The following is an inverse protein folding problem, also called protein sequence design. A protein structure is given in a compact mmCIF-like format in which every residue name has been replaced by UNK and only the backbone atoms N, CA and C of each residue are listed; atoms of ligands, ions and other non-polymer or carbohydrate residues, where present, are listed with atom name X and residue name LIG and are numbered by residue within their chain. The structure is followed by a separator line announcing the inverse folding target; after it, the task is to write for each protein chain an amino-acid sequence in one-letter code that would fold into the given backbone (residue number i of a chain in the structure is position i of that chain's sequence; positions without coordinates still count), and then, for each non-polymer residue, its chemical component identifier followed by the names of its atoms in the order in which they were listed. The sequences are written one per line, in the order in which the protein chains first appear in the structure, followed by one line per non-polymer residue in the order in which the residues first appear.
data_IF_256296073418
#
_entry.id   IF_256296073418
#
_cell.length_a   1.000
_cell.length_b   1.000
_cell.length_c   1.000
_cell.angle_alpha   90.00
_cell.angle_beta   90.00
_cell.angle_gamma   90.00
#
_symmetry.space_group_name_H-M   'P 1'
#
loop_
_entity.id
_entity.type
_entity.pdbx_description
1 polymer ?
#
# COMPACT_ATOMS: atom_id res chain seq x y z
N UNK A 1 8.28 -14.60 -22.16
CA UNK A 1 9.10 -15.46 -21.21
C UNK A 1 10.18 -15.25 -20.56
N UNK A 2 9.63 -16.12 -19.68
CA UNK A 2 10.37 -16.33 -18.14
C UNK A 2 11.42 -16.80 -18.45
N UNK A 3 12.81 -16.25 -18.24
CA UNK A 3 13.77 -16.15 -18.00
C UNK A 3 13.91 -17.26 -17.00
N UNK A 4 14.08 -18.92 -17.53
CA UNK A 4 14.86 -19.71 -17.41
C UNK A 4 16.25 -19.59 -17.34
N UNK A 5 16.69 -18.83 -16.63
CA UNK A 5 18.54 -18.23 -16.91
C UNK A 5 18.71 -19.87 -16.09
N UNK A 6 19.46 -19.98 -16.29
CA UNK A 6 20.69 -21.39 -15.48
C UNK A 6 21.03 -20.73 -14.35
N UNK A 7 20.25 -20.73 -13.34
CA UNK A 7 20.46 -19.53 -12.26
C UNK A 7 21.45 -20.41 -11.79
N UNK A 8 23.11 -19.68 -11.34
CA UNK A 8 24.10 -20.56 -11.04
C UNK A 8 23.30 -21.02 -9.42
N UNK A 9 24.20 -22.39 -8.96
CA UNK A 9 23.39 -23.31 -7.45
C UNK A 9 23.11 -22.65 -6.18
N UNK A 10 24.01 -21.31 -6.52
CA UNK A 10 24.37 -20.20 -5.39
C UNK A 10 22.90 -18.99 -5.32
N UNK A 11 22.48 -18.87 -6.67
CA UNK A 11 21.50 -18.25 -6.66
C UNK A 11 20.12 -18.72 -6.35
N UNK A 12 19.78 -19.95 -6.52
CA UNK A 12 19.16 -20.90 -6.37
C UNK A 12 18.88 -20.88 -4.92
N UNK A 13 19.82 -21.13 -4.23
CA UNK A 13 19.76 -20.82 -2.74
C UNK A 13 19.57 -20.39 -1.98
N UNK A 14 20.26 -18.44 -2.58
CA UNK A 14 19.83 -17.53 -2.02
C UNK A 14 18.13 -17.29 -2.23
N UNK A 15 17.81 -17.81 -3.05
CA UNK A 15 16.04 -17.23 -3.84
C UNK A 15 15.44 -18.19 -2.98
N UNK A 16 15.77 -19.45 -2.61
CA UNK A 16 15.05 -20.16 -1.61
C UNK A 16 15.01 -19.62 0.21
N UNK A 17 16.01 -18.90 0.24
CA UNK A 17 15.69 -18.23 1.47
C UNK A 17 15.44 -17.19 1.37
N UNK A 18 15.06 -16.57 0.29
CA UNK A 18 14.18 -15.27 0.08
C UNK A 18 13.09 -15.91 0.32
N UNK A 19 12.69 -16.54 -0.41
CA UNK A 19 10.80 -17.11 -0.71
C UNK A 19 10.63 -17.35 1.06
N UNK A 20 11.81 -18.34 1.48
CA UNK A 20 11.32 -18.54 2.87
C UNK A 20 11.23 -17.27 4.04
N UNK A 21 11.74 -16.08 3.78
CA UNK A 21 12.00 -15.00 4.85
C UNK A 21 10.74 -14.43 4.36
N UNK A 22 10.08 -14.47 3.17
CA UNK A 22 9.09 -13.56 2.51
C UNK A 22 7.78 -14.34 3.15
N UNK A 23 7.54 -15.57 3.48
CA UNK A 23 7.06 -16.18 3.46
C UNK A 23 6.50 -16.38 5.44
N UNK A 24 7.72 -16.02 6.07
CA UNK A 24 7.61 -15.32 7.82
C UNK A 24 7.74 -13.92 8.14
N UNK A 25 7.34 -13.46 6.92
CA UNK A 25 7.50 -12.02 7.03
C UNK A 25 9.01 -11.54 7.57
N UNK A 26 9.41 -12.11 7.73
CA UNK A 26 11.17 -12.15 8.07
C UNK A 26 11.94 -10.97 7.40
N UNK A 27 11.60 -9.06 7.66
CA UNK A 27 12.01 -8.23 6.87
C UNK A 27 13.66 -8.56 7.35
N UNK A 28 14.40 -8.36 8.28
CA UNK A 28 15.56 -8.63 8.73
C UNK A 28 16.55 -9.77 8.18
N UNK A 29 16.04 -11.08 8.04
CA UNK A 29 17.06 -11.97 7.35
C UNK A 29 16.26 -11.88 5.85
N UNK A 30 15.26 -11.56 5.25
CA UNK A 30 15.23 -11.33 4.01
C UNK A 30 16.56 -10.20 3.66
N UNK A 31 16.59 -9.04 4.23
CA UNK A 31 17.65 -7.66 3.97
C UNK A 31 18.99 -8.69 3.95
N UNK A 32 19.44 -9.23 5.05
CA UNK A 32 20.20 -10.16 5.20
C UNK A 32 20.88 -11.28 4.11
N UNK A 33 20.35 -11.60 3.29
CA UNK A 33 20.12 -12.74 2.20
C UNK A 33 19.56 -12.74 1.10
N UNK A 34 19.50 -11.01 1.02
CA UNK A 34 18.92 -10.24 -0.58
C UNK A 34 19.92 -10.71 -1.45
N UNK A 35 19.91 -11.39 -2.35
CA UNK A 35 20.80 -11.47 -3.83
C UNK A 35 19.49 -10.49 -4.96
N UNK A 36 19.99 -9.32 -5.33
CA UNK A 36 19.59 -8.28 -6.65
C UNK A 36 19.28 -9.42 -7.76
N UNK A 37 20.35 -9.95 -8.27
CA UNK A 37 20.07 -11.38 -9.49
C UNK A 37 19.05 -11.90 -9.63
N UNK A 38 18.88 -12.81 -7.98
CA UNK A 38 17.03 -13.46 -7.66
C UNK A 38 15.64 -12.96 -7.68
N UNK A 39 16.08 -11.13 -7.70
CA UNK A 39 14.60 -10.51 -7.35
C UNK A 39 13.43 -10.91 -7.85
N UNK A 40 13.95 -11.18 -9.43
CA UNK A 40 13.22 -11.65 -10.72
C UNK A 40 12.48 -12.90 -10.70
N UNK A 41 13.10 -14.14 -10.02
CA UNK A 41 13.11 -15.35 -10.27
C UNK A 41 11.65 -15.37 -9.75
N UNK A 42 10.77 -16.95 -10.32
CA UNK A 42 9.76 -17.22 -10.26
C UNK A 42 10.01 -18.61 -9.84
N UNK A 43 8.98 -18.90 -8.28
CA UNK A 43 8.87 -20.25 -7.72
C UNK A 43 8.50 -21.36 -8.31
N UNK A 44 9.62 -22.26 -9.18
CA UNK A 44 9.33 -23.33 -9.73
C UNK A 44 9.35 -24.91 -9.05
N UNK A 45 8.52 -25.55 -9.08
CA UNK A 45 8.65 -26.91 -8.42
C UNK A 45 9.91 -27.82 -8.83
N UNK A 46 10.33 -27.12 -9.86
CA UNK A 46 11.53 -28.29 -10.63
C UNK A 46 12.96 -27.24 -9.64
N UNK A 47 13.14 -26.44 -9.98
CA UNK A 47 14.28 -25.98 -9.26
C UNK A 47 14.17 -25.96 -7.51
N UNK A 48 12.64 -26.26 -7.24
CA UNK A 48 13.03 -26.14 -5.57
C UNK A 48 13.34 -27.79 -4.99
N UNK A 49 12.69 -28.44 -6.31
CA UNK A 49 13.45 -29.99 -6.20
C UNK A 49 14.57 -30.59 -6.27
N UNK A 50 15.43 -29.88 -7.53
CA UNK A 50 16.61 -30.06 -7.62
C UNK A 50 17.59 -29.29 -5.98
N UNK A 51 17.26 -28.65 -5.51
CA UNK A 51 17.65 -27.72 -4.20
C UNK A 51 17.61 -28.76 -3.11
N UNK A 52 16.57 -29.21 -2.72
CA UNK A 52 15.98 -30.19 -1.98
C UNK A 52 17.40 -31.72 -2.32
N UNK A 53 17.19 -32.09 -3.43
CA UNK A 53 18.30 -33.11 -3.35
C UNK A 53 19.75 -32.35 -2.99
N UNK A 54 19.73 -31.42 -3.18
CA UNK A 54 21.78 -30.63 -3.46
C UNK A 54 21.46 -30.63 -1.62
N UNK A 55 20.90 -30.07 -1.26
CA UNK A 55 21.09 -29.93 0.19
C UNK A 55 20.92 -31.39 1.05
N UNK A 56 20.27 -32.06 0.53
CA UNK A 56 20.14 -33.51 1.44
C UNK A 56 21.87 -34.32 1.25
N UNK A 57 22.02 -33.82 -0.27
CA UNK A 57 23.66 -34.21 -0.25
C UNK A 57 24.41 -33.96 0.71
N UNK A 58 24.64 -32.24 0.95
CA UNK A 58 25.49 -31.88 1.21
C UNK A 58 25.07 -31.88 3.13
N UNK A 59 24.34 -32.62 3.55
CA UNK A 59 23.63 -33.24 4.73
C UNK A 59 24.46 -34.52 4.85
N UNK A 60 23.96 -35.46 3.89
CA UNK A 60 24.60 -36.71 3.96
C UNK A 60 26.53 -36.56 4.00
N UNK A 61 26.88 -35.30 3.82
CA UNK A 61 27.99 -35.28 3.93
C UNK A 61 29.13 -34.94 5.25
N UNK A 62 27.93 -35.04 6.13
CA UNK A 62 28.38 -34.42 7.28
C UNK A 62 28.62 -35.60 8.09
N UNK A 63 30.04 -35.59 8.95
CA UNK A 63 31.14 -36.51 9.50
C UNK A 63 29.92 -36.91 10.98
N UNK A 64 29.58 -35.79 11.31
CA UNK A 64 29.27 -36.34 12.50
C UNK A 64 27.05 -36.59 12.46
N UNK A 65 26.95 -37.84 12.80
CA UNK A 65 25.97 -38.54 12.90
C UNK A 65 24.50 -37.71 13.26
N UNK A 66 24.88 -36.80 14.82
CA UNK A 66 23.93 -36.40 15.64
C UNK A 66 23.42 -35.21 14.78
N UNK A 67 24.50 -34.16 14.29
CA UNK A 67 24.46 -33.37 13.66
C UNK A 67 23.90 -33.30 12.13
N UNK A 68 23.77 -34.59 11.58
CA UNK A 68 23.16 -35.14 10.06
C UNK A 68 21.98 -35.05 10.65
N UNK A 69 21.49 -35.60 11.49
CA UNK A 69 20.35 -36.33 11.75
C UNK A 69 19.41 -35.24 12.20
N UNK A 70 20.09 -34.25 13.30
CA UNK A 70 19.35 -32.98 13.65
C UNK A 70 18.88 -32.05 12.28
N UNK A 71 20.08 -31.93 11.14
CA UNK A 71 19.58 -31.29 10.16
C UNK A 71 19.20 -31.66 9.03
N UNK A 72 18.73 -33.36 9.03
CA UNK A 72 17.76 -33.57 8.01
C UNK A 72 16.58 -33.65 8.43
N UNK A 73 16.54 -33.60 9.80
CA UNK A 73 15.04 -33.78 10.56
C UNK A 73 14.20 -32.12 9.96
N UNK A 74 14.84 -31.09 10.25
CA UNK A 74 14.52 -29.90 9.93
C UNK A 74 14.51 -29.69 8.68
N UNK A 75 15.38 -30.16 7.58
CA UNK A 75 15.28 -30.17 6.47
C UNK A 75 13.75 -30.92 5.60
N UNK A 76 13.43 -31.78 6.34
CA UNK A 76 12.15 -32.67 5.64
C UNK A 76 10.94 -31.74 6.21
N UNK A 77 11.28 -31.14 7.65
CA UNK A 77 10.16 -30.25 8.41
C UNK A 77 9.87 -29.10 7.24
N UNK A 78 11.07 -28.64 7.13
CA UNK A 78 10.87 -27.13 5.51
C UNK A 78 10.26 -27.72 4.43
N UNK A 79 10.80 -28.98 4.07
CA UNK A 79 10.50 -29.06 2.72
C UNK A 79 8.46 -29.99 2.60
N UNK A 80 8.33 -29.94 3.75
CA UNK A 80 6.88 -30.30 4.86
C UNK A 80 6.28 -29.35 4.54
N UNK A 81 6.85 -28.20 5.56
CA UNK A 81 5.89 -26.98 5.18
C UNK A 81 5.83 -26.43 3.71
N UNK A 82 6.61 -26.40 3.28
CA UNK A 82 6.94 -25.57 1.75
C UNK A 82 5.72 -26.28 0.69
N UNK A 83 5.58 -27.75 0.67
CA UNK A 83 4.66 -28.49 0.12
C UNK A 83 3.20 -27.84 0.33
N UNK A 84 2.74 -28.23 2.15
CA UNK A 84 1.61 -27.85 2.62
C UNK A 84 1.04 -26.46 2.24
N UNK A 85 1.75 -25.54 2.10
CA UNK A 85 2.15 -24.39 1.50
C UNK A 85 0.93 -24.36 0.18
N UNK A 86 1.86 -24.80 -0.99
CA UNK A 86 1.75 -25.05 -1.74
C UNK A 86 0.39 -25.61 -2.18
N UNK A 87 0.22 -26.66 -1.57
CA UNK A 87 -1.59 -27.01 -1.25
C UNK A 87 -2.65 -26.34 -1.46
N UNK A 88 -2.02 -25.50 0.12
CA UNK A 88 -3.16 -24.80 0.60
C UNK A 88 -3.38 -23.52 -0.40
N UNK A 89 -2.62 -22.96 -1.39
CA UNK A 89 -2.65 -22.11 -1.78
C UNK A 89 -1.67 -20.63 -1.76
N UNK A 90 -1.20 -21.21 -0.61
CA UNK A 90 -0.62 -19.58 -0.32
C UNK A 90 0.81 -19.19 -0.98
N UNK A 91 1.32 -20.41 -1.60
CA UNK A 91 2.67 -20.21 -2.45
C UNK A 91 1.83 -20.90 -3.67
N UNK A 92 1.80 -19.98 -4.93
CA UNK A 92 1.45 -20.45 -6.60
C UNK A 92 2.40 -20.57 -7.39
N UNK A 93 2.90 -21.72 -7.72
CA UNK A 93 3.99 -22.08 -8.98
C UNK A 93 4.00 -20.50 -10.11
N UNK A 94 5.23 -20.42 -10.04
CA UNK A 94 5.49 -18.87 -11.18
C UNK A 94 5.46 -17.84 -10.55
N UNK A 95 4.72 -17.40 -9.17
CA UNK A 95 5.09 -16.64 -8.10
C UNK A 95 6.07 -15.53 -7.89
N UNK A 96 6.47 -14.59 -8.46
CA UNK A 96 7.71 -14.05 -7.61
C UNK A 96 7.35 -13.67 -6.05
N UNK A 97 8.50 -13.02 -5.41
CA UNK A 97 8.72 -12.63 -4.18
C UNK A 97 7.44 -11.63 -4.11
N UNK A 98 6.62 -10.85 -4.69
CA UNK A 98 5.98 -9.93 -4.73
C UNK A 98 4.91 -10.04 -4.70
N UNK A 99 4.49 -11.33 -5.42
CA UNK A 99 3.36 -12.18 -5.40
C UNK A 99 2.78 -12.48 -4.62
N UNK A 100 4.02 -13.08 -3.60
CA UNK A 100 4.06 -14.27 -2.39
C UNK A 100 3.57 -12.87 -1.24
N UNK A 101 4.48 -11.98 -1.03
CA UNK A 101 4.12 -10.92 -0.22
C UNK A 101 2.71 -10.49 -0.42
N UNK A 102 2.81 -10.12 -1.49
CA UNK A 102 1.20 -9.81 -1.61
C UNK A 102 0.12 -10.21 -1.24
N UNK A 103 0.02 -11.84 -1.67
CA UNK A 103 -0.85 -12.90 -1.36
C UNK A 103 -0.74 -12.97 0.07
N UNK A 104 0.28 -13.25 0.86
CA UNK A 104 0.52 -13.28 2.58
C UNK A 104 0.26 -11.83 2.86
N UNK A 105 -0.40 -10.63 2.30
CA UNK A 105 -0.52 -9.06 3.59
C UNK A 105 0.34 -8.72 3.95
N UNK A 106 2.00 -8.89 3.38
CA UNK A 106 3.21 -9.03 4.41
C UNK A 106 3.72 -7.43 3.53
N UNK A 107 3.05 -6.06 4.02
CA UNK A 107 3.42 -4.91 3.96
C UNK A 107 4.88 -4.46 4.22
N UNK A 108 5.25 -5.39 4.87
CA UNK A 108 6.69 -4.97 5.50
C UNK A 108 8.06 -5.39 3.86
N UNK A 109 7.73 -6.78 3.48
CA UNK A 109 8.61 -7.19 2.65
C UNK A 109 7.59 -6.53 2.03
N UNK A 110 6.57 -5.90 0.78
CA UNK A 110 6.56 -5.24 -0.37
C UNK A 110 7.13 -4.31 -0.40
N UNK A 111 7.11 -3.29 0.68
CA UNK A 111 7.54 -2.18 0.66
C UNK A 111 9.53 -2.21 0.57
N UNK A 112 9.94 -3.28 1.28
CA UNK A 112 11.28 -3.67 1.21
C UNK A 112 11.73 -3.70 -0.19
N UNK A 113 10.62 -4.67 -1.15
CA UNK A 113 11.26 -4.99 -2.50
C UNK A 113 11.11 -4.26 -3.33
N UNK A 114 10.37 -3.37 -3.22
CA UNK A 114 10.19 -1.98 -4.37
C UNK A 114 11.30 -1.06 -3.72
N UNK A 115 12.07 -0.91 -2.96
CA UNK A 115 13.16 -0.47 -2.53
C UNK A 115 13.91 -0.82 -3.60
N UNK A 116 14.08 -2.06 -3.29
CA UNK A 116 15.57 -2.87 -4.26
C UNK A 116 14.96 -2.84 -5.89
N UNK A 117 13.69 -2.22 -6.57
CA UNK A 117 13.73 -1.78 -7.64
C UNK A 117 12.85 -3.20 -8.10
N UNK A 118 12.32 -3.89 -7.67
CA UNK A 118 11.42 -5.06 -8.26
C UNK A 118 10.67 -4.85 -8.80
N UNK A 119 10.71 -5.35 -10.19
CA UNK A 119 9.83 -4.56 -11.42
C UNK A 119 8.17 -5.47 -10.97
N UNK A 120 7.11 -5.27 -11.00
CA UNK A 120 5.99 -5.55 -10.51
C UNK A 120 5.32 -6.33 -11.99
N UNK A 121 5.65 -5.43 -13.10
CA UNK A 121 5.20 -6.40 -14.74
C UNK A 121 5.36 -7.91 -15.22
N UNK A 122 6.42 -8.67 -13.81
CA UNK A 122 6.30 -9.94 -14.51
C UNK A 122 5.19 -10.80 -13.87
N UNK A 123 4.36 -11.47 -15.13
CA UNK A 123 3.50 -12.47 -14.46
C UNK A 123 3.68 -13.60 -13.98
N UNK A 124 2.61 -14.05 -13.32
CA UNK A 124 3.46 -16.05 -12.66
C UNK A 124 3.09 -16.62 -13.96
N UNK A 125 3.10 -17.98 -13.78
CA UNK A 125 2.69 -19.07 -14.80
C UNK A 125 1.20 -19.43 -15.02
N UNK A 126 0.00 -18.25 -14.13
CA UNK A 126 -1.19 -18.52 -14.41
C UNK A 126 -1.49 -17.30 -15.39
N UNK A 127 -0.50 -16.13 -15.59
CA UNK A 127 -0.31 -14.68 -16.00
C UNK A 127 -1.41 -13.87 -15.20
N UNK A 128 -1.07 -14.44 -13.87
CA UNK A 128 -1.30 -13.11 -12.89
C UNK A 128 -0.55 -11.99 -12.81
N UNK A 129 -0.59 -10.99 -12.09
CA UNK A 129 0.38 -9.81 -11.78
C UNK A 129 0.34 -9.78 -10.47
N UNK A 130 1.43 -9.17 -9.43
CA UNK A 130 1.14 -8.94 -7.96
C UNK A 130 0.18 -8.08 -7.80
N UNK A 131 -0.50 -7.26 -8.83
CA UNK A 131 -1.88 -6.16 -7.97
C UNK A 131 -2.92 -7.39 -7.88
N UNK A 132 -3.34 -8.37 -8.98
CA UNK A 132 -4.35 -9.23 -9.33
C UNK A 132 -4.34 -10.10 -8.24
N UNK A 133 -3.29 -10.71 -7.29
CA UNK A 133 -3.36 -11.76 -6.18
C UNK A 133 -3.45 -11.29 -4.87
N UNK A 134 -3.89 -9.89 -4.81
CA UNK A 134 -4.06 -9.29 -3.77
C UNK A 134 -5.40 -9.81 -3.32
N UNK A 135 -5.22 -10.30 -1.34
CA UNK A 135 -6.40 -9.95 -1.11
C UNK A 135 -6.97 -9.30 -0.17
N UNK A 136 -5.66 -8.22 0.64
CA UNK A 136 -6.62 -7.26 1.45
C UNK A 136 -6.78 -6.00 0.59
N UNK A 137 -7.49 -5.15 0.99
CA UNK A 137 -7.85 -3.94 0.30
C UNK A 137 -6.71 -2.61 0.63
N UNK A 138 -5.94 -3.09 1.27
CA UNK A 138 -4.63 -2.37 1.96
C UNK A 138 -3.51 -2.50 1.15
N UNK A 139 -3.20 -4.02 0.94
CA UNK A 139 -2.41 -4.36 -0.45
C UNK A 139 -2.78 -3.96 -1.57
N UNK A 140 -4.10 -3.82 -1.68
CA UNK A 140 -4.37 -3.59 -3.48
C UNK A 140 -4.15 -1.90 -3.61
N UNK A 141 -4.52 -1.22 -2.41
CA UNK A 141 -3.81 0.06 -2.41
C UNK A 141 -2.20 0.46 -2.48
N UNK A 142 -1.88 -0.08 -1.60
CA UNK A 142 -0.16 -0.13 -2.14
C UNK A 142 0.11 -0.87 -3.15
N UNK A 143 -0.28 -2.00 -3.83
CA UNK A 143 0.13 -2.21 -5.54
C UNK A 143 -0.54 -1.37 -6.55
N UNK A 144 -2.12 -1.07 -6.20
CA UNK A 144 -2.32 0.12 -7.24
C UNK A 144 -1.89 1.38 -7.59
N UNK A 145 -0.76 1.56 -6.48
CA UNK A 145 0.36 2.94 -6.68
C UNK A 145 1.29 2.79 -7.29
N UNK A 146 1.73 1.28 -7.17
CA UNK A 146 2.99 0.57 -7.64
C UNK A 146 2.45 0.57 -8.96
N UNK A 147 1.64 0.03 -9.75
CA UNK A 147 0.76 0.20 -11.12
C UNK A 147 0.77 1.75 -11.61
N UNK A 148 0.22 2.55 -10.79
CA UNK A 148 0.15 3.80 -11.30
C UNK A 148 2.20 4.70 -11.57
N UNK A 149 2.92 4.10 -11.04
CA UNK A 149 4.03 4.84 -11.04
C UNK A 149 4.33 3.87 -12.51
N UNK A 150 4.64 2.65 -12.69
CA UNK A 150 4.58 2.58 -14.17
C UNK A 150 3.57 2.68 -14.80
N UNK A 151 2.68 3.37 -14.92
CA UNK A 151 1.92 3.79 -15.58
C UNK A 151 2.21 5.21 -16.51
N UNK A 152 2.68 6.08 -15.23
CA UNK A 152 3.11 7.84 -15.73
C UNK A 152 4.59 7.62 -16.26
N UNK A 153 5.43 6.76 -15.77
CA UNK A 153 6.52 6.54 -15.88
C UNK A 153 7.20 5.56 -17.07
N UNK A 154 6.19 4.88 -17.37
CA UNK A 154 6.64 3.48 -18.10
C UNK A 154 7.33 2.61 -16.77
N UNK A 155 7.74 1.01 -18.31
CA UNK A 155 9.02 0.07 -17.05
C UNK A 155 10.07 0.39 -17.39
N UNK A 156 10.59 1.02 -18.09
CA UNK A 156 12.28 1.26 -18.04
C UNK A 156 12.90 2.34 -17.93
N UNK A 157 12.85 2.51 -16.68
CA UNK A 157 13.91 3.94 -15.81
C UNK A 157 14.33 3.81 -14.67
N UNK A 158 15.88 4.20 -14.87
CA UNK A 158 17.01 4.00 -13.65
C UNK A 158 16.50 4.64 -12.14
N UNK A 159 15.22 5.34 -12.21
CA UNK A 159 15.13 5.85 -10.76
C UNK A 159 14.38 5.20 -10.03
N UNK A 160 13.43 4.03 -10.55
CA UNK A 160 12.53 3.64 -9.70
C UNK A 160 12.68 3.07 -8.34
N UNK A 161 13.74 3.01 -7.68
CA UNK A 161 13.54 2.66 -6.38
C UNK A 161 13.29 3.92 -6.13
N UNK A 162 13.88 5.43 -6.39
CA UNK A 162 13.59 6.77 -5.81
C UNK A 162 11.90 7.27 -6.02
N UNK A 163 11.26 6.58 -7.10
CA UNK A 163 9.97 6.82 -7.08
C UNK A 163 9.47 5.54 -6.28
N UNK A 164 9.44 5.16 -6.00
CA UNK A 164 8.59 3.64 -4.97
C UNK A 164 9.22 4.92 -3.72
N UNK A 165 10.09 5.04 -2.98
CA UNK A 165 10.51 5.54 -2.02
C UNK A 165 9.74 7.04 -1.72
N UNK A 166 9.73 7.61 -3.03
CA UNK A 166 8.78 9.11 -3.15
C UNK A 166 7.01 8.53 -2.16
N UNK A 167 6.61 7.54 -2.97
CA UNK A 167 5.25 6.99 -3.61
C UNK A 167 5.07 6.46 -2.20
N UNK A 168 5.93 5.82 -1.02
CA UNK A 168 5.76 5.16 -0.01
C UNK A 168 5.70 5.90 1.40
N UNK A 169 6.49 7.15 1.36
CA UNK A 169 6.43 8.27 2.27
C UNK A 169 5.70 9.46 1.73
N UNK A 170 4.77 9.74 0.53
CA UNK A 170 3.61 10.46 0.30
C UNK A 170 2.35 9.61 1.22
N UNK A 171 2.23 8.30 0.73
CA UNK A 171 1.41 7.28 1.70
C UNK A 171 1.56 7.35 2.79
N UNK A 172 2.62 7.38 3.62
CA UNK A 172 2.82 7.38 5.30
C UNK A 172 2.28 8.91 5.70
N UNK A 173 2.37 10.03 4.82
CA UNK A 173 1.90 11.48 4.98
C UNK A 173 0.72 11.80 4.95
N UNK A 174 0.10 11.04 3.53
CA UNK A 174 -1.46 11.29 3.36
C UNK A 174 -2.00 11.51 4.64
N UNK A 175 -2.38 10.12 5.57
CA UNK A 175 -3.63 10.33 6.61
C UNK A 175 -3.18 11.29 7.83
N UNK A 176 -2.11 11.86 7.50
CA UNK A 176 -1.52 13.07 8.95
C UNK A 176 -1.67 14.28 8.30
N UNK A 177 -1.69 14.68 6.63
CA UNK A 177 -1.59 15.94 5.95
C UNK A 177 -2.99 15.98 5.34
N UNK A 178 -3.44 14.99 4.86
CA UNK A 178 -4.15 15.18 3.41
C UNK A 178 -4.32 16.05 2.05
N UNK A 179 -2.88 16.13 1.80
CA UNK A 179 -2.04 17.26 0.87
C UNK A 179 -2.86 17.55 -0.16
N UNK A 180 -3.24 18.39 -0.96
CA UNK A 180 -3.39 18.69 -2.27
C UNK A 180 -2.53 18.91 -3.29
N UNK A 181 -3.18 19.37 -4.49
CA UNK A 181 -2.57 19.42 -5.77
C UNK A 181 -1.24 20.38 -5.68
N UNK A 182 -2.11 21.91 -4.76
CA UNK A 182 -0.96 23.14 -4.78
C UNK A 182 0.07 22.76 -3.82
N UNK A 183 0.06 21.57 -3.10
CA UNK A 183 1.42 21.13 -1.91
C UNK A 183 2.48 20.29 -2.73
N UNK A 184 2.15 19.19 -3.44
CA UNK A 184 2.33 18.40 -4.21
C UNK A 184 3.99 18.56 -4.62
N UNK A 185 3.91 19.79 -5.29
CA UNK A 185 5.27 20.30 -5.91
C UNK A 185 6.48 20.52 -4.59
N UNK A 186 6.10 21.55 -3.38
CA UNK A 186 7.10 21.28 -2.45
C UNK A 186 7.46 19.98 -1.75
N UNK A 187 6.28 18.95 -1.54
CA UNK A 187 6.43 17.83 -0.61
C UNK A 187 7.22 16.73 -1.48
N UNK A 188 7.06 16.85 -3.05
CA UNK A 188 7.67 16.02 -4.11
C UNK A 188 9.39 16.54 -3.42
N UNK A 189 9.42 17.66 -4.01
CA UNK A 189 11.16 18.16 -3.55
C UNK A 189 11.53 17.72 -2.41
N UNK A 190 10.71 18.28 -1.23
CA UNK A 190 11.28 17.85 -0.11
C UNK A 190 11.20 15.92 0.80
N UNK A 191 10.51 15.66 0.16
CA UNK A 191 10.46 14.15 0.07
C UNK A 191 11.44 13.03 -0.81
N UNK A 192 11.78 13.83 -1.97
CA UNK A 192 12.19 13.36 -2.84
C UNK A 192 13.82 13.95 -2.99
N UNK A 193 13.98 14.65 -2.26
CA UNK A 193 15.48 15.92 -1.80
C UNK A 193 15.47 16.18 -3.65
N UNK A 194 14.82 16.65 -4.53
CA UNK A 194 14.41 16.86 -5.66
C UNK A 194 14.25 18.17 -5.97
N UNK A 195 15.45 18.72 -7.06
CA UNK A 195 16.04 20.38 -7.25
C UNK A 195 14.36 20.43 -8.37
N UNK A 196 14.15 21.55 -7.92
CA UNK A 196 13.16 22.35 -9.41
C UNK A 196 13.93 22.16 -10.74
N UNK A 197 15.05 21.80 -11.04
CA UNK A 197 15.45 21.56 -12.74
C UNK A 197 15.76 20.24 -12.76
N UNK A 198 15.44 19.14 -12.03
CA UNK A 198 15.23 17.38 -12.38
C UNK A 198 14.00 17.22 -13.44
N UNK A 199 14.88 16.58 -14.38
CA UNK A 199 13.63 15.94 -15.95
C UNK A 199 12.65 15.34 -15.06
N UNK A 200 13.00 14.79 -14.17
CA UNK A 200 11.59 13.92 -13.91
C UNK A 200 10.48 14.56 -12.67
N UNK A 201 10.78 15.71 -12.52
CA UNK A 201 10.22 16.66 -10.79
C UNK A 201 8.21 16.15 -11.60
N UNK A 202 7.86 17.15 -12.47
CA UNK A 202 6.83 16.69 -13.09
C UNK A 202 5.53 15.64 -13.00
N UNK A 203 6.92 14.79 -13.54
CA UNK A 203 6.29 13.26 -13.30
C UNK A 203 6.22 12.56 -11.71
N UNK A 204 7.15 13.15 -11.06
CA UNK A 204 6.46 12.73 -9.41
C UNK A 204 5.51 13.90 -9.08
N UNK A 205 4.92 15.41 -9.19
CA UNK A 205 3.85 15.66 -8.95
C UNK A 205 3.02 15.11 -9.61
N UNK A 206 3.02 14.60 -10.58
CA UNK A 206 1.50 13.84 -11.48
C UNK A 206 1.19 12.89 -10.47
N UNK A 207 2.28 11.95 -10.30
CA UNK A 207 2.24 10.65 -9.46
C UNK A 207 1.74 10.69 -7.83
N UNK A 208 1.95 12.04 -7.20
CA UNK A 208 1.53 12.50 -6.20
C UNK A 208 -0.22 12.86 -6.62
N UNK A 209 -0.19 14.05 -7.38
CA UNK A 209 -1.42 14.42 -7.49
C UNK A 209 -2.59 13.28 -7.66
N UNK A 210 -2.04 12.21 -8.57
CA UNK A 210 -2.86 10.98 -8.76
C UNK A 210 -3.09 10.15 -7.55
N UNK A 211 -2.30 9.70 -6.73
CA UNK A 211 -2.28 9.51 -5.68
C UNK A 211 -3.15 9.97 -4.16
N UNK A 212 -3.07 11.32 -4.43
CA UNK A 212 -4.15 11.88 -3.74
C UNK A 212 -5.68 12.27 -3.72
N UNK A 213 -5.94 12.20 -5.10
CA UNK A 213 -7.25 12.01 -5.98
C UNK A 213 -7.70 10.15 -5.43
N UNK A 214 -6.91 9.29 -5.57
CA UNK A 214 -7.10 8.09 -5.26
C UNK A 214 -7.53 7.77 -4.06
N UNK A 215 -6.80 8.60 -3.23
CA UNK A 215 -6.88 8.45 -1.90
C UNK A 215 -8.29 8.81 -1.35
N UNK A 216 -8.44 10.45 -1.63
CA UNK A 216 -9.72 10.95 -1.27
C UNK A 216 -10.96 10.48 -1.65
N UNK A 217 -10.91 9.68 -3.53
CA UNK A 217 -12.01 8.69 -3.64
C UNK A 217 -12.30 7.45 -2.74
N UNK A 218 -11.40 7.07 -2.12
CA UNK A 218 -11.31 5.39 -1.75
C UNK A 218 -11.80 6.43 0.03
N UNK A 219 -11.17 6.99 0.63
CA UNK A 219 -12.26 7.52 1.62
C UNK A 219 -13.68 8.13 1.48
N UNK A 220 -14.11 8.31 0.15
CA UNK A 220 -15.15 8.74 0.14
C UNK A 220 -15.82 7.78 -0.07
N UNK A 221 -15.78 6.79 -0.77
CA UNK A 221 -16.45 5.58 -1.52
C UNK A 221 -16.88 4.73 0.05
N UNK A 222 -15.60 4.67 1.20
CA UNK A 222 -16.25 4.00 2.50
C UNK A 222 -16.85 4.95 3.51
N UNK A 223 -17.03 6.00 2.93
CA UNK A 223 -18.18 6.70 4.03
C UNK A 223 -19.61 6.67 2.97
N UNK A 224 -19.51 6.90 2.13
CA UNK A 224 -20.97 7.33 1.28
C UNK A 224 -21.65 6.44 2.03
N UNK A 225 -21.24 5.01 2.07
CA UNK A 225 -22.84 3.91 2.29
C UNK A 225 -23.39 4.30 3.63
N UNK A 226 -22.03 5.28 4.67
CA UNK A 226 -22.66 5.20 5.88
C UNK A 226 -23.58 6.77 5.87
N UNK A 227 -23.24 7.68 5.59
CA UNK A 227 -24.40 8.57 4.99
C UNK A 227 -25.35 8.67 4.42
N UNK A 228 -25.33 7.02 3.19
CA UNK A 228 -26.63 6.79 2.74
C UNK A 228 -27.63 6.31 3.80
N UNK A 229 -26.86 5.57 4.84
CA UNK A 229 -27.73 4.56 5.78
C UNK A 229 -28.02 5.71 6.92
N UNK A 230 -27.35 6.86 7.34
CA UNK A 230 -27.78 7.96 7.88
C UNK A 230 -29.23 8.80 7.37
N UNK A 231 -29.39 9.52 6.01
CA UNK A 231 -30.42 9.44 5.91
C UNK A 231 -31.65 8.59 5.36
N UNK A 232 -31.47 7.47 5.50
CA UNK A 232 -31.97 6.01 5.17
C UNK A 232 -33.53 6.45 6.57
N UNK A 233 -32.26 6.32 8.02
CA UNK A 233 -32.60 6.38 9.55
C UNK A 233 -33.46 7.73 9.81
N UNK A 234 -33.51 8.74 9.07
CA UNK A 234 -33.87 10.07 9.12
C UNK A 234 -34.92 10.37 8.11
N UNK A 235 -35.79 9.60 7.96
CA UNK A 235 -36.90 10.07 6.32
C UNK A 235 -36.37 10.45 5.47
N UNK A 236 -34.88 10.58 4.97
CA UNK A 236 -34.43 10.90 4.12
C UNK A 236 -34.11 12.49 3.97
N UNK A 237 -34.08 13.04 4.92
CA UNK A 237 -34.29 14.36 5.33
C UNK A 237 -32.85 14.70 5.67
N UNK A 238 -31.98 15.16 4.25
CA UNK A 238 -30.36 15.45 4.83
C UNK A 238 -30.03 16.72 5.76
N UNK A 239 -31.45 17.64 6.33
CA UNK A 239 -31.26 18.27 7.31
C UNK A 239 -31.23 17.65 8.35
N UNK A 240 -32.19 16.66 8.80
CA UNK A 240 -32.70 15.81 9.91
C UNK A 240 -31.31 14.75 9.92
N UNK A 241 -31.17 14.12 8.91
CA UNK A 241 -29.79 13.43 9.32
C UNK A 241 -28.04 13.90 9.13
N UNK A 242 -28.03 15.13 9.12
CA UNK A 242 -26.56 16.00 9.78
C UNK A 242 -26.93 16.37 11.14
N UNK A 243 -28.16 16.98 11.33
CA UNK A 243 -28.44 16.80 12.88
C UNK A 243 -27.95 15.56 13.88
N UNK A 244 -28.68 14.40 13.10
CA UNK A 244 -28.39 12.99 13.85
C UNK A 244 -26.77 12.93 14.12
N UNK A 245 -25.97 13.06 13.05
CA UNK A 245 -24.99 12.79 12.94
C UNK A 245 -23.75 13.82 14.00
N UNK A 246 -24.23 14.76 13.97
CA UNK A 246 -23.99 16.25 14.76
C UNK A 246 -24.08 15.46 15.70
N UNK A 247 -25.22 15.33 16.52
CA UNK A 247 -25.51 14.51 18.01
C UNK A 247 -24.81 13.38 18.36
N UNK A 248 -23.72 12.75 17.28
CA UNK A 248 -23.31 11.30 17.78
C UNK A 248 -22.25 11.86 18.94
N UNK A 249 -22.20 10.91 19.67
CA UNK A 249 -20.64 10.83 20.55
C UNK A 249 -19.01 11.33 19.64
N UNK A 250 -18.31 12.02 20.57
CA UNK A 250 -17.00 12.28 20.29
C UNK A 250 -16.22 11.02 20.11
N UNK A 251 -16.13 9.92 20.55
CA UNK A 251 -15.53 8.33 20.40
C UNK A 251 -15.97 7.91 19.64
N UNK A 252 -16.98 8.14 19.07
CA UNK A 252 -17.67 7.03 17.76
C UNK A 252 -17.32 8.00 16.29
N UNK A 253 -17.38 9.17 16.69
CA UNK A 253 -16.97 10.36 15.44
C UNK A 253 -15.28 9.84 14.92
N UNK A 254 -14.45 9.73 16.13
CA UNK A 254 -13.38 9.66 16.19
C UNK A 254 -12.98 8.26 15.30
N UNK A 255 -13.83 6.86 16.19
CA UNK A 255 -13.65 5.67 15.58
C UNK A 255 -14.03 5.62 14.25
N UNK A 256 -14.87 6.06 14.01
CA UNK A 256 -14.99 6.34 12.26
C UNK A 256 -14.30 6.56 11.51
N UNK A 257 -13.18 7.49 11.78
CA UNK A 257 -12.24 7.94 10.88
C UNK A 257 -11.42 7.07 10.96
N UNK A 258 -10.78 6.10 12.68
CA UNK A 258 -9.84 5.19 12.45
C UNK A 258 -10.05 4.23 11.62
N UNK A 259 -11.87 3.36 11.53
CA UNK A 259 -12.05 2.22 10.70
C UNK A 259 -11.42 2.51 9.39
N UNK A 260 -11.95 3.64 8.85
CA UNK A 260 -11.46 4.09 7.16
C UNK A 260 -10.42 4.69 7.38
N UNK A 261 -9.54 5.24 7.63
CA UNK A 261 -8.06 5.47 7.46
C UNK A 261 -7.28 3.89 7.71
N UNK A 262 -7.77 2.71 8.71
CA UNK A 262 -6.97 1.91 9.21
C UNK A 262 -7.49 0.55 7.90
N UNK A 263 -8.37 0.82 7.48
CA UNK A 263 -8.83 -0.02 6.04
C UNK A 263 -8.01 0.44 5.07
N UNK A 264 -7.55 1.76 4.73
CA UNK A 264 -6.94 1.27 3.44
C UNK A 264 -5.25 1.65 3.82
N UNK A 265 -4.85 2.56 4.95
CA UNK A 265 -3.72 2.84 5.51
C UNK A 265 -3.10 1.98 6.46
N UNK A 266 -2.92 0.35 7.02
CA UNK A 266 -2.71 -0.81 7.97
C UNK A 266 -1.47 -0.03 8.51
N UNK A 267 -0.54 0.46 7.99
CA UNK A 267 0.68 1.31 9.19
C UNK A 267 0.36 2.09 9.78
N UNK A 268 -0.55 3.11 9.46
CA UNK A 268 -1.23 4.11 9.99
C UNK A 268 -2.00 3.79 11.68
N UNK A 269 -1.16 4.36 12.53
CA UNK A 269 -1.52 3.89 13.97
C UNK A 269 -1.98 5.83 14.49
N UNK A 270 -2.95 5.34 15.66
CA UNK A 270 -3.27 6.72 15.99
C UNK A 270 -2.64 6.84 17.02
N UNK A 271 -1.58 8.05 16.95
CA UNK A 271 -0.89 8.57 17.95
C UNK A 271 -2.10 9.80 18.31
N UNK A 272 -2.28 9.58 19.64
CA UNK A 272 -2.98 10.24 20.72
C UNK A 272 -2.41 11.69 20.94
N UNK A 273 -2.97 12.62 19.95
CA UNK A 273 -3.05 14.08 20.12
C UNK A 273 -3.57 14.79 20.41
N UNK A 274 -4.19 15.29 20.89
CA UNK A 274 -4.89 16.38 21.11
C UNK A 274 -5.62 17.20 20.40
N UNK A 275 -4.99 18.25 19.70
CA UNK A 275 -5.06 19.12 17.94
C UNK A 275 -5.31 18.36 16.95
N UNK A 276 -4.78 16.95 17.16
CA UNK A 276 -4.71 16.04 15.42
C UNK A 276 -6.72 15.58 15.47
N UNK A 277 -6.80 15.13 17.12
CA UNK A 277 -8.10 14.89 17.48
C UNK A 277 -9.35 15.70 16.93
N UNK A 278 -8.90 16.85 17.48
CA UNK A 278 -9.75 18.05 16.82
C UNK A 278 -9.91 17.84 15.76
N UNK A 279 -8.50 18.09 14.40
CA UNK A 279 -8.97 18.39 13.72
C UNK A 279 -9.53 17.01 12.88
N UNK A 280 -9.42 15.88 12.90
CA UNK A 280 -10.11 14.87 12.21
C UNK A 280 -11.80 14.89 12.61
N UNK A 281 -12.10 15.55 13.93
CA UNK A 281 -13.19 16.00 14.04
C UNK A 281 -14.01 16.77 13.44
N UNK A 282 -13.21 17.96 13.12
CA UNK A 282 -13.58 18.77 12.36
C UNK A 282 -13.97 18.79 10.99
N UNK A 283 -12.99 18.04 10.56
CA UNK A 283 -12.87 17.56 9.06
C UNK A 283 -14.12 16.23 9.04
N UNK A 284 -14.00 15.25 9.96
CA UNK A 284 -15.50 14.27 9.71
C UNK A 284 -16.81 14.83 10.02
N UNK A 285 -16.72 15.76 11.05
CA UNK A 285 -17.93 16.39 10.59
C UNK A 285 -18.47 17.18 9.34
N UNK A 286 -17.51 18.12 8.99
CA UNK A 286 -17.73 18.76 7.39
C UNK A 286 -17.99 17.64 6.48
N UNK A 287 -16.90 16.83 6.03
CA UNK A 287 -17.06 15.70 5.40
C UNK A 287 -18.21 14.88 5.21
N UNK A 288 -18.78 14.36 6.14
CA UNK A 288 -20.48 14.09 6.55
C UNK A 288 -21.11 14.57 6.37
N UNK A 289 -21.23 15.86 6.32
CA UNK A 289 -22.31 16.76 6.23
C UNK A 289 -22.28 17.30 4.43
N UNK A 290 -21.17 16.95 3.87
CA UNK A 290 -21.18 16.90 2.72
C UNK A 290 -21.51 15.36 2.06
N UNK A 291 -20.87 14.52 2.45
CA UNK A 291 -21.23 12.97 1.97
C UNK A 291 -22.82 12.86 1.95
N UNK A 292 -23.47 13.56 3.40
CA UNK A 292 -24.76 13.29 3.06
C UNK A 292 -25.87 13.92 2.10
N UNK A 293 -25.45 15.27 1.81
CA UNK A 293 -25.68 16.20 0.82
C UNK A 293 -25.60 15.52 -0.46
N UNK A 294 -24.19 14.75 -0.80
CA UNK A 294 -23.68 14.21 -2.18
C UNK A 294 -24.81 13.15 -2.18
N UNK A 295 -25.49 12.22 -1.20
CA UNK A 295 -25.72 10.87 -1.20
C UNK A 295 -27.55 11.63 -1.64
N UNK A 296 -28.17 12.76 -1.24
CA UNK A 296 -29.41 13.68 -1.16
C UNK A 296 -29.36 13.64 -2.79
N UNK A 297 -28.56 14.32 -2.98
CA UNK A 297 -28.34 14.86 -4.31
C UNK A 297 -28.34 13.89 -5.36
N UNK A 298 -27.55 12.38 -5.20
CA UNK A 298 -27.55 11.35 -5.97
C UNK A 298 -28.64 10.83 -5.84
N UNK A 299 -29.69 10.62 -4.70
CA UNK A 299 -30.76 9.74 -4.56
C UNK A 299 -31.81 10.40 -5.50
N UNK A 300 -31.66 11.96 -6.03
CA UNK A 300 -32.52 13.00 -6.92
C UNK A 300 -32.53 12.39 -8.40
N UNK A 301 -31.23 11.48 -8.47
CA UNK A 301 -30.89 11.17 -10.02
C UNK A 301 -30.64 9.48 -10.05
N UNK A 302 -31.22 9.09 -8.74
CA UNK A 302 -31.29 7.13 -8.42
C UNK A 302 -32.99 7.06 -8.35
N UNK A 303 -33.76 7.87 -8.81
CA UNK A 303 -35.60 7.11 -9.49
C UNK A 303 -35.46 6.61 -9.58
N UNK A 304 -34.67 6.20 -11.20
CA UNK A 304 -34.82 5.26 -12.01
C UNK A 304 -34.28 4.20 -12.04
N UNK A 305 -33.23 3.84 -11.67
CA UNK A 305 -31.96 2.52 -11.36
C UNK A 305 -31.09 2.37 -10.45
N UNK A 306 -31.52 1.33 -8.97
CA UNK A 306 -30.47 1.35 -8.19
C UNK A 306 -29.81 -0.01 -7.62
N UNK A 307 -29.12 0.04 -9.18
CA UNK A 307 -28.02 -0.87 -9.24
C UNK A 307 -26.95 -0.73 -10.03
N UNK A 308 -26.89 0.25 -11.13
CA UNK A 308 -26.11 0.87 -12.10
C UNK A 308 -24.92 1.31 -11.94
N UNK A 309 -25.72 2.67 -11.09
CA UNK A 309 -24.84 3.89 -10.81
C UNK A 309 -24.17 4.11 -9.17
N UNK A 310 -23.12 4.09 -9.09
CA UNK A 310 -21.81 4.17 -7.98
C UNK A 310 -21.38 5.33 -8.26
N UNK A 311 -21.24 6.25 -7.58
CA UNK A 311 -20.74 7.51 -8.06
C UNK A 311 -19.28 7.55 -8.49
N UNK A 312 -19.11 7.82 -9.71
CA UNK A 312 -18.00 7.44 -10.46
C UNK A 312 -16.78 8.54 -10.08
N UNK A 313 -15.60 8.76 -9.82
CA UNK A 313 -14.40 9.34 -9.72
C UNK A 313 -15.09 10.86 -10.24
N UNK A 314 -15.68 11.23 -11.84
CA UNK A 314 -15.42 12.44 -11.82
C UNK A 314 -16.98 12.90 -11.47
N UNK A 315 -18.18 12.16 -11.18
CA UNK A 315 -19.11 12.78 -10.63
C UNK A 315 -18.82 13.57 -9.20
N UNK A 316 -17.89 12.94 -8.42
CA UNK A 316 -17.41 13.24 -7.03
C UNK A 316 -16.84 14.33 -7.08
N UNK A 317 -16.07 14.84 -8.20
CA UNK A 317 -14.99 15.66 -8.41
C UNK A 317 -15.74 17.70 -8.42
N UNK A 318 -16.85 17.25 -8.59
CA UNK A 318 -17.64 18.46 -7.98
C UNK A 318 -17.65 19.14 -6.86
N UNK A 319 -18.16 17.62 -6.14
CA UNK A 319 -18.49 17.89 -4.29
C UNK A 319 -17.19 17.81 -3.65
N UNK A 320 -15.97 17.60 -4.66
CA UNK A 320 -14.74 17.35 -3.72
C UNK A 320 -13.87 18.42 -2.94
N UNK A 321 -14.45 19.82 -3.47
CA UNK A 321 -14.30 21.01 -2.77
C UNK A 321 -14.97 21.34 -0.97
N UNK A 322 -16.24 20.47 -1.39
CA UNK A 322 -16.82 20.71 -0.27
C UNK A 322 -16.85 19.53 0.93
N UNK A 323 -16.25 18.40 0.43
CA UNK A 323 -15.93 17.10 1.17
C UNK A 323 -14.58 17.45 2.16
N UNK A 324 -13.49 18.36 1.53
CA UNK A 324 -12.24 17.69 1.48
C UNK A 324 -12.12 19.87 1.61
N UNK A 325 -13.14 20.18 2.37
CA UNK A 325 -12.71 21.42 2.88
C UNK A 325 -12.05 21.71 4.26
N UNK A 326 -12.37 20.79 4.79
CA UNK A 326 -11.70 20.77 6.41
C UNK A 326 -10.69 19.67 6.72
N UNK A 327 -9.71 19.64 5.73
CA UNK A 327 -8.72 19.00 5.97
C UNK A 327 -7.58 19.29 7.17
N UNK A 328 -6.40 18.20 7.16
CA UNK A 328 -5.53 17.78 8.53
C UNK A 328 -4.43 18.75 7.82
N UNK A 329 -4.43 19.47 6.82
CA UNK A 329 -2.88 20.12 6.71
C UNK A 329 -2.75 22.00 7.24
N UNK A 330 -1.47 21.90 6.88
CA UNK A 330 -1.06 23.33 7.41
C UNK A 330 -1.54 24.07 6.49
N UNK A 331 -1.81 25.58 7.41
CA UNK A 331 -2.57 26.71 6.62
C UNK A 331 -1.31 27.10 5.15
N UNK A 332 -2.45 27.25 3.83
CA UNK A 332 -1.33 27.23 2.59
C UNK A 332 -0.15 28.41 2.73
N UNK A 333 -0.20 29.20 3.53
CA UNK A 333 0.89 30.20 3.91
C UNK A 333 2.33 29.33 4.46
N UNK A 334 1.92 28.93 5.03
CA UNK A 334 2.78 28.07 6.02
C UNK A 334 3.43 26.64 5.56
N UNK A 335 2.92 26.50 4.36
CA UNK A 335 3.02 25.23 3.11
C UNK A 335 4.95 24.93 3.21
N UNK A 336 5.17 26.42 2.68
CA UNK A 336 6.15 26.89 1.82
C UNK A 336 7.15 26.68 3.11
N UNK A 337 7.29 27.48 3.91
CA UNK A 337 8.23 27.07 5.66
C UNK A 337 8.68 26.08 5.46
N UNK A 338 7.49 25.02 6.12
CA UNK A 338 7.75 23.78 6.37
C UNK A 338 8.02 22.85 5.24
N UNK A 339 8.36 22.67 3.69
CA UNK A 339 8.76 22.36 3.00
C UNK A 339 9.74 22.63 2.76
N UNK A 340 10.61 23.96 3.25
CA UNK A 340 11.83 24.46 3.08
C UNK A 340 12.64 23.18 3.09
N UNK A 341 12.79 22.41 4.25
CA UNK A 341 13.54 21.55 4.76
C UNK A 341 12.59 20.21 5.16
N UNK A 342 13.53 19.07 4.99
CA UNK A 342 12.58 17.43 5.73
C UNK A 342 12.27 17.25 7.34
N UNK A 343 13.10 17.96 7.93
CA UNK A 343 12.90 17.89 9.08
C UNK A 343 11.31 18.85 9.63
N UNK A 344 11.15 19.96 8.84
CA UNK A 344 9.46 20.80 8.81
C UNK A 344 8.43 19.36 9.15
N UNK A 345 8.96 19.40 7.71
CA UNK A 345 7.65 18.05 7.56
C UNK A 345 7.83 17.07 8.57
N UNK A 346 8.91 16.38 8.78
CA UNK A 346 9.30 15.55 10.03
C UNK A 346 8.52 16.12 11.58
N UNK A 347 9.03 17.46 11.96
CA UNK A 347 8.28 17.59 12.74
C UNK A 347 7.18 17.67 13.23
N UNK A 348 5.96 18.74 11.97
CA UNK A 348 4.65 18.62 11.79
C UNK A 348 4.11 16.89 11.54
N UNK A 349 4.45 16.40 10.83
CA UNK A 349 3.63 14.93 11.16
C UNK A 349 4.04 14.03 11.90
N UNK A 350 5.44 14.57 12.77
CA UNK A 350 5.74 13.44 13.88
C UNK A 350 6.15 12.19 12.90
N UNK A 351 6.91 12.04 11.84
CA UNK A 351 7.31 10.73 11.48
C UNK A 351 8.85 11.33 11.26
N UNK A 352 9.99 9.80 11.35
CA UNK A 352 11.25 9.87 11.21
C UNK A 352 11.24 9.24 9.97
N UNK A 353 12.35 9.26 8.90
CA UNK A 353 12.85 9.00 7.98
C UNK A 353 12.44 9.32 6.84
N UNK A 354 11.63 10.54 6.43
CA UNK A 354 10.39 10.83 5.50
C UNK A 354 11.48 10.70 4.26
N UNK A 355 13.32 10.91 4.02
CA UNK A 355 13.51 11.32 3.12
C UNK A 355 14.25 10.12 1.87
N UNK A 356 13.65 10.55 0.34
CA UNK A 356 13.88 8.91 -0.34
C UNK A 356 15.58 8.90 -0.23
#
# INVERSE_FOLDING_TARGET
MGQNLSADATEIVHFRKMVKHTYYNNVAKLEKHTLEASLGFQISRASFLELCNRTEGRIAAIADTRQREAKMAKHVDEKMEFFAAVEEGKIVLGDTLLHLAARLDHVDVIEFLLEKGLHENVPNFHGHFAHQVCLHPSIQMLMDDVVLVHDVLGFDYDDEAKAHRIVRNLRRLWPLWMFDSSEAAHLVKVVGDVRSSHPFLNIYIKIANAMADRYRFRVTMTCLPIAIELLQQNEIKAYEAKRAFQAWPTPDKLQLVWDVLTTHFPKWTHVHDVEKDVAYLQFIQDAMAAWITVADDFRLYYKDEAAKNMPTPDTLQNYERQIWKSRLGPSQDEVEDLCAHIDGVQRYTRLSHLKA
#
